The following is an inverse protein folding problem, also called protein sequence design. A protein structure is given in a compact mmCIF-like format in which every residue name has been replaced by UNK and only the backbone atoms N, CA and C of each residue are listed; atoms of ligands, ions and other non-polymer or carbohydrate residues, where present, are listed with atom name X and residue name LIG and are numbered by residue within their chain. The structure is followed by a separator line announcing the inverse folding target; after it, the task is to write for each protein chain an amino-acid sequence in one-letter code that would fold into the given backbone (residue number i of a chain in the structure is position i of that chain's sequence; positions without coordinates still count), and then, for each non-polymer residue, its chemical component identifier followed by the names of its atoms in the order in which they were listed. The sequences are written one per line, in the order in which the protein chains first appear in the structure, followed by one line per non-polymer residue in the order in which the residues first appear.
data_IF_286023073025
#
_entry.id   IF_286023073025
#
_cell.length_a   1.000
_cell.length_b   1.000
_cell.length_c   1.000
_cell.angle_alpha   90.00
_cell.angle_beta   90.00
_cell.angle_gamma   90.00
#
_symmetry.space_group_name_H-M   'P 1'
#
loop_
_entity.id
_entity.type
_entity.pdbx_description
1 polymer ?
#
# COMPACT_ATOMS: atom_id res chain seq x y z
N UNK A 1 20.82 -1.12 0.56
CA UNK A 1 19.45 -0.90 -0.28
C UNK A 1 19.69 -1.82 -1.59
N UNK A 2 18.63 -2.80 -0.84
CA UNK A 2 18.53 -4.16 -2.13
C UNK A 2 17.18 -4.34 -2.51
N UNK A 3 16.74 -3.92 -3.34
CA UNK A 3 14.58 -3.73 -3.64
C UNK A 3 14.63 -4.51 -5.24
N UNK A 4 13.44 -5.17 -5.41
CA UNK A 4 13.12 -6.10 -6.43
C UNK A 4 12.85 -5.16 -7.14
N UNK A 5 13.62 -4.90 -8.71
CA UNK A 5 12.73 -3.82 -9.56
C UNK A 5 12.14 -4.17 -10.34
N UNK A 6 12.02 -5.94 -10.41
CA UNK A 6 10.58 -5.90 -11.31
C UNK A 6 10.23 -7.61 -10.85
N UNK A 7 9.06 -7.60 -11.09
CA UNK A 7 8.38 -9.09 -10.06
C UNK A 7 7.61 -9.87 -11.81
N UNK A 8 7.84 -10.87 -11.75
CA UNK A 8 7.20 -11.96 -12.66
C UNK A 8 6.44 -12.67 -12.17
N UNK A 9 4.86 -12.45 -12.72
CA UNK A 9 3.60 -13.62 -12.06
C UNK A 9 3.14 -13.76 -13.64
N UNK A 10 2.74 -15.34 -13.61
CA UNK A 10 2.26 -15.73 -14.91
C UNK A 10 2.80 -15.33 -15.92
N UNK A 11 3.82 -15.05 -16.42
CA UNK A 11 4.18 -14.64 -17.68
C UNK A 11 4.60 -13.20 -18.14
N UNK A 12 4.29 -12.53 -17.09
CA UNK A 12 4.18 -11.04 -16.96
C UNK A 12 4.66 -10.43 -16.06
N UNK A 13 5.73 -9.36 -16.70
CA UNK A 13 6.58 -8.78 -16.32
C UNK A 13 6.02 -7.75 -15.57
N UNK A 14 5.84 -7.48 -14.16
CA UNK A 14 5.46 -5.80 -13.28
C UNK A 14 7.16 -5.00 -12.93
N UNK A 15 6.69 -3.97 -12.88
CA UNK A 15 7.19 -2.86 -12.30
C UNK A 15 7.05 -2.92 -10.81
N UNK A 16 7.67 -3.27 -9.96
CA UNK A 16 7.47 -3.47 -8.78
C UNK A 16 7.48 -1.88 -7.73
N UNK A 17 7.75 -1.12 -8.35
CA UNK A 17 8.08 0.10 -7.54
C UNK A 17 6.37 0.53 -7.79
N UNK A 18 6.46 1.01 -9.41
CA UNK A 18 4.97 1.13 -9.82
C UNK A 18 3.64 0.75 -9.10
N UNK A 19 3.79 -0.88 -9.10
CA UNK A 19 2.64 -1.60 -7.96
C UNK A 19 2.53 -1.34 -6.64
N UNK A 20 3.87 -0.58 -5.98
CA UNK A 20 3.80 -0.02 -4.55
C UNK A 20 3.16 0.93 -4.71
N UNK A 21 3.27 1.92 -5.48
CA UNK A 21 2.68 3.23 -5.20
C UNK A 21 1.16 3.43 -5.69
N UNK A 22 0.72 2.53 -6.25
CA UNK A 22 -0.74 2.27 -6.88
C UNK A 22 -1.65 1.41 -5.25
N UNK A 23 -0.92 0.39 -5.03
CA UNK A 23 -1.60 0.30 -3.81
C UNK A 23 -1.70 1.14 -2.76
N UNK A 24 -0.35 2.15 -2.63
CA UNK A 24 -0.39 3.16 -1.69
C UNK A 24 -1.45 3.89 -1.60
N UNK A 25 -1.81 4.66 -3.06
CA UNK A 25 -2.41 5.37 -3.23
C UNK A 25 -3.99 4.87 -3.33
N UNK A 26 -3.94 3.37 -3.67
CA UNK A 26 -5.67 3.13 -3.45
C UNK A 26 -5.84 2.84 -1.81
N UNK A 27 -4.89 2.73 -0.45
CA UNK A 27 -5.06 2.64 0.60
C UNK A 27 -5.13 3.90 1.22
N UNK A 28 -4.52 5.31 0.56
CA UNK A 28 -4.71 6.59 1.01
C UNK A 28 -5.75 6.74 0.49
N UNK A 29 -6.11 6.47 -0.49
CA UNK A 29 -8.20 6.80 -0.86
C UNK A 29 -8.89 6.11 -0.19
N UNK A 30 -8.94 5.23 -0.01
CA UNK A 30 -9.74 4.18 1.16
C UNK A 30 -9.62 4.69 2.64
N UNK A 31 -8.76 4.81 3.15
CA UNK A 31 -8.78 5.35 4.32
C UNK A 31 -8.97 7.14 4.23
N UNK A 32 -8.90 7.98 3.56
CA UNK A 32 -9.79 9.59 3.68
C UNK A 32 -11.27 8.96 3.18
N UNK A 33 -11.72 7.82 3.01
CA UNK A 33 -13.06 7.66 2.29
C UNK A 33 -13.83 7.00 4.22
N UNK A 34 -13.06 6.40 4.42
CA UNK A 34 -13.67 5.53 5.64
C UNK A 34 -13.42 7.09 6.63
N UNK A 35 -13.29 7.46 7.05
CA UNK A 35 -12.81 8.78 8.38
C UNK A 35 -12.24 7.84 9.39
N UNK A 36 -11.47 6.76 8.96
CA UNK A 36 -11.15 5.98 10.65
C UNK A 36 -10.42 6.58 11.23
N UNK A 37 -10.76 6.84 12.32
CA UNK A 37 -10.06 7.18 13.79
C UNK A 37 -9.36 6.19 13.67
N UNK A 38 -7.77 6.38 13.71
CA UNK A 38 -6.72 5.06 14.18
C UNK A 38 -6.45 5.53 15.55
N UNK A 39 -7.35 5.15 17.17
CA UNK A 39 -6.89 5.59 18.09
C UNK A 39 -5.45 3.93 18.54
N UNK A 40 -4.50 4.63 19.05
CA UNK A 40 -3.54 3.97 19.68
C UNK A 40 -4.11 3.15 20.66
N UNK A 41 -3.65 1.80 20.23
CA UNK A 41 -4.42 0.63 20.93
C UNK A 41 -3.51 1.11 22.72
N UNK A 42 -4.88 1.19 23.51
CA UNK A 42 -4.33 2.06 25.02
C UNK A 42 -4.72 3.08 25.44
N UNK A 43 -5.23 3.55 24.05
CA UNK A 43 -6.00 5.30 24.51
C UNK A 43 -7.39 5.08 24.61
N UNK A 44 -7.59 4.66 25.81
CA UNK A 44 -8.88 5.19 26.72
C UNK A 44 -9.37 6.31 26.39
N UNK A 45 -10.82 6.51 26.01
CA UNK A 45 -11.27 8.10 25.76
C UNK A 45 -11.35 8.80 26.67
#
# INVERSE_FOLDING_TARGET
VGGVRYTVKDGIIYDAKALLEDVKQLVREKKQAENYKILQPGVKE
#
